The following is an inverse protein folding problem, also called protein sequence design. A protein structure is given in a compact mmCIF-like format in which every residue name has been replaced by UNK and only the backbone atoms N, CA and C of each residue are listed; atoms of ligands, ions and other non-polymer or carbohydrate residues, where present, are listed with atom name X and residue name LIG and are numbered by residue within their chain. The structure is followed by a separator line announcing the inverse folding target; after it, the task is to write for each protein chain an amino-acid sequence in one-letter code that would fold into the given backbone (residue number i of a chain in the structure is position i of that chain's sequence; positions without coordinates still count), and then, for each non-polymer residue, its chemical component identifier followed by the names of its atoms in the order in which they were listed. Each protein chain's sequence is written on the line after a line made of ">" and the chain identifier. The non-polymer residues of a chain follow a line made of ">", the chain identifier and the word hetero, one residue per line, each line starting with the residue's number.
data_IF_950907205786
#
_entry.id   IF_950907205786
#
_cell.length_a   1.000
_cell.length_b   1.000
_cell.length_c   1.000
_cell.angle_alpha   90.00
_cell.angle_beta   90.00
_cell.angle_gamma   90.00
#
_symmetry.space_group_name_H-M   'P 1'
#
loop_
_entity.id
_entity.type
_entity.pdbx_description
1 polymer ?
#
# COMPACT_ATOMS: atom_id res chain seq x y z
N UNK A 1 -2.88 -3.91 37.66
CA UNK A 1 -3.02 -3.49 36.04
C UNK A 1 -3.54 -1.87 36.33
N UNK A 2 -2.45 -1.11 35.54
CA UNK A 2 -2.38 0.56 35.30
C UNK A 2 -3.90 0.69 34.58
N UNK A 3 -4.16 -0.13 33.53
CA UNK A 3 -5.35 0.57 32.68
C UNK A 3 -6.67 -0.29 32.63
N UNK A 4 -7.47 -0.39 32.60
CA UNK A 4 -8.40 -0.75 32.72
C UNK A 4 -9.17 -1.22 31.80
N UNK A 5 -9.44 0.21 30.68
CA UNK A 5 -10.44 0.09 29.24
C UNK A 5 -9.45 0.15 28.48
N UNK A 6 -9.48 -0.75 27.20
CA UNK A 6 -8.70 -0.77 26.16
C UNK A 6 -9.86 -0.35 24.46
N UNK A 7 -9.08 0.66 23.68
CA UNK A 7 -10.34 0.80 22.76
C UNK A 7 -8.53 0.51 21.69
N UNK A 8 -9.02 -0.66 20.47
CA UNK A 8 -7.96 -0.91 19.79
C UNK A 8 -8.79 -1.05 18.24
N UNK A 9 -8.25 -0.26 17.39
CA UNK A 9 -8.54 0.18 16.07
C UNK A 9 -7.63 -0.32 15.08
N UNK A 10 -8.37 -0.60 13.97
CA UNK A 10 -7.92 -1.13 12.75
C UNK A 10 -7.83 -3.00 13.22
N UNK A 11 -8.97 -3.57 14.00
CA UNK A 11 -8.51 -5.13 14.67
C UNK A 11 -8.83 -5.99 13.97
N UNK A 12 -8.75 -5.77 12.28
CA UNK A 12 -9.29 -6.58 11.23
C UNK A 12 -7.68 -6.93 10.88
N UNK A 13 -6.39 -6.04 11.15
CA UNK A 13 -5.30 -6.01 11.15
C UNK A 13 -4.21 -6.55 11.94
N UNK A 14 -5.23 -7.32 13.07
CA UNK A 14 -4.52 -7.81 14.05
C UNK A 14 -3.83 -9.21 13.94
N UNK A 15 -2.50 -9.46 14.05
CA UNK A 15 -1.71 -10.95 14.37
C UNK A 15 -2.12 -11.74 15.46
N UNK A 16 -2.43 -13.37 14.97
CA UNK A 16 -2.64 -14.20 16.52
C UNK A 16 -1.70 -13.77 18.03
N UNK A 17 -0.67 -13.31 17.70
CA UNK A 17 0.66 -12.36 18.48
C UNK A 17 0.02 -11.49 18.82
N UNK A 18 -0.17 -10.31 18.46
CA UNK A 18 -0.88 -9.15 19.06
C UNK A 18 -2.19 -9.21 19.96
N UNK A 19 -3.28 -10.29 19.47
CA UNK A 19 -4.36 -10.81 19.74
C UNK A 19 -4.80 -11.51 21.30
N UNK A 20 -2.91 -12.14 21.25
CA UNK A 20 -2.31 -12.88 22.67
C UNK A 20 -1.74 -11.56 23.62
N UNK A 21 -0.98 -10.99 23.05
CA UNK A 21 -0.80 -10.02 23.76
C UNK A 21 -1.84 -9.24 24.43
N UNK A 22 -3.12 -8.68 23.97
CA UNK A 22 -3.95 -7.92 24.27
C UNK A 22 -5.08 -8.73 25.32
N UNK A 23 -4.71 -10.03 25.12
CA UNK A 23 -5.81 -10.80 26.29
C UNK A 23 -4.32 -10.95 26.87
N UNK A 24 -3.79 -11.14 27.61
CA UNK A 24 -2.52 -10.93 28.28
C UNK A 24 -2.89 -9.76 28.96
N UNK A 25 -2.81 -8.46 28.62
CA UNK A 25 -3.53 -7.11 29.07
C UNK A 25 -4.29 -6.84 29.35
N UNK A 26 -5.56 -7.47 29.16
CA UNK A 26 -6.76 -7.47 29.43
C UNK A 26 -7.18 -8.19 30.78
N UNK A 27 -6.43 -9.67 30.90
CA UNK A 27 -6.66 -10.76 31.67
C UNK A 27 -7.65 -10.80 32.20
N UNK A 28 -8.73 -10.96 33.17
CA UNK A 28 -10.04 -10.65 33.56
C UNK A 28 -11.17 -10.09 32.78
N UNK A 29 -10.23 -9.08 32.62
CA UNK A 29 -11.34 -7.80 31.88
C UNK A 29 -12.14 -7.79 30.80
N UNK A 30 -13.30 -7.07 30.87
CA UNK A 30 -14.27 -6.79 29.84
C UNK A 30 -14.49 -5.79 29.28
N UNK A 31 -13.43 -4.79 29.67
CA UNK A 31 -13.57 -3.42 29.10
C UNK A 31 -12.96 -3.19 27.98
N UNK A 32 -13.22 -4.15 26.75
CA UNK A 32 -12.87 -3.81 25.82
C UNK A 32 -13.63 -3.32 24.59
N UNK A 33 -12.97 -2.05 23.08
CA UNK A 33 -13.67 -1.55 22.25
C UNK A 33 -12.75 -2.00 21.00
N UNK A 34 -13.11 -2.31 20.11
CA UNK A 34 -12.31 -2.89 18.70
C UNK A 34 -13.10 -2.06 17.90
N UNK A 35 -12.62 -1.60 16.62
CA UNK A 35 -12.85 -1.15 15.75
C UNK A 35 -12.35 -1.36 14.83
N UNK A 36 -13.19 -1.41 13.56
CA UNK A 36 -12.29 -2.34 12.06
C UNK A 36 -13.57 -2.69 11.20
N UNK A 37 -12.87 -3.26 10.13
CA UNK A 37 -13.64 -3.13 8.98
C UNK A 37 -13.16 -4.48 8.12
N UNK A 38 -13.72 -5.67 8.39
CA UNK A 38 -13.58 -6.82 7.64
C UNK A 38 -12.90 -7.10 6.43
N UNK A 39 -13.61 -6.29 5.59
CA UNK A 39 -13.24 -5.66 4.33
C UNK A 39 -11.73 -5.58 3.87
N UNK A 40 -11.47 -4.67 4.61
CA UNK A 40 -10.05 -4.18 4.62
C UNK A 40 -8.94 -4.73 5.14
N UNK A 41 -8.95 -5.88 5.34
CA UNK A 41 -7.70 -6.62 5.90
C UNK A 41 -6.99 -6.29 4.85
N UNK A 42 -5.62 -5.98 4.75
CA UNK A 42 -4.71 -5.73 4.09
C UNK A 42 -3.49 -5.97 4.33
N UNK A 43 -3.25 -6.72 5.23
CA UNK A 43 -1.97 -7.28 6.01
C UNK A 43 -1.87 -9.09 6.17
N UNK A 44 -2.35 -9.60 5.76
CA UNK A 44 -2.56 -10.89 5.86
C UNK A 44 -1.49 -11.70 5.32
N UNK A 45 -0.32 -11.19 5.09
CA UNK A 45 0.62 -11.80 4.45
C UNK A 45 1.80 -10.98 5.58
N UNK A 46 1.43 -10.79 6.53
CA UNK A 46 2.12 -10.35 7.93
C UNK A 46 1.57 -11.34 9.36
N UNK A 47 0.77 -12.42 8.59
CA UNK A 47 0.01 -12.83 9.56
C UNK A 47 -1.53 -12.17 10.20
N UNK A 48 -1.87 -11.22 9.64
CA UNK A 48 -3.33 -10.37 10.14
C UNK A 48 -4.12 -11.26 9.93
N UNK A 49 -5.27 -10.73 10.19
CA UNK A 49 -6.62 -12.03 10.21
C UNK A 49 -7.55 -11.18 10.79
N UNK A 50 -8.68 -11.14 9.52
CA UNK A 50 -10.15 -10.50 10.06
C UNK A 50 -10.97 -11.70 11.11
N UNK A 51 -10.58 -12.73 11.60
CA UNK A 51 -11.77 -14.01 11.93
C UNK A 51 -11.57 -13.39 13.49
N UNK A 52 -10.28 -12.33 13.92
CA UNK A 52 -10.73 -12.04 15.33
C UNK A 52 -11.94 -11.24 15.43
N UNK A 53 -12.02 -9.92 14.53
CA UNK A 53 -12.97 -9.15 14.29
C UNK A 53 -14.38 -9.93 14.11
N UNK A 54 -14.57 -10.75 13.22
CA UNK A 54 -15.59 -11.48 12.41
C UNK A 54 -16.24 -12.20 13.87
N UNK A 55 -15.68 -13.00 15.27
CA UNK A 55 -16.12 -13.44 15.84
C UNK A 55 -15.73 -13.28 17.27
N UNK A 56 -15.88 -11.74 16.98
CA UNK A 56 -15.53 -10.73 18.68
C UNK A 56 -17.26 -11.07 19.37
N UNK A 57 -17.81 -11.06 18.76
CA UNK A 57 -19.66 -10.89 19.48
C UNK A 57 -19.83 -12.68 20.30
N UNK A 58 -19.06 -13.50 19.20
CA UNK A 58 -19.36 -14.53 19.89
C UNK A 58 -18.28 -15.28 20.84
N UNK A 59 -17.20 -14.40 21.07
CA UNK A 59 -16.06 -14.15 22.66
C UNK A 59 -16.45 -13.73 23.22
N UNK A 60 -17.37 -12.53 23.41
CA UNK A 60 -17.95 -12.09 24.60
C UNK A 60 -19.37 -11.42 24.34
N UNK A 61 -20.44 -12.63 25.30
CA UNK A 61 -21.47 -13.11 25.28
C UNK A 61 -22.50 -11.57 25.34
N UNK A 62 -21.67 -10.17 26.17
CA UNK A 62 -22.43 -9.17 26.57
C UNK A 62 -21.85 -8.12 25.46
N UNK A 63 -21.16 -8.40 24.16
CA UNK A 63 -21.09 -7.53 23.40
C UNK A 63 -21.97 -7.05 22.52
N UNK A 64 -22.02 -5.64 22.30
CA UNK A 64 -22.66 -4.90 21.44
C UNK A 64 -22.33 -4.35 20.52
N UNK A 65 -22.84 -4.90 19.56
CA UNK A 65 -22.20 -4.57 18.01
C UNK A 65 -23.14 -3.19 17.12
N UNK A 66 -22.39 -2.29 16.49
CA UNK A 66 -22.65 -1.38 16.03
C UNK A 66 -21.94 -1.26 15.28
N UNK A 67 -22.68 -1.20 13.45
CA UNK A 67 -22.32 -1.22 12.48
C UNK A 67 -22.82 0.27 11.67
N UNK A 68 -21.32 0.52 11.25
CA UNK A 68 -21.28 2.38 10.42
C UNK A 68 -21.33 2.15 9.09
N UNK A 69 -22.67 2.11 8.53
CA UNK A 69 -22.96 2.16 7.47
C UNK A 69 -22.99 2.84 6.25
N UNK A 70 -23.32 4.29 7.31
CA UNK A 70 -23.47 5.40 6.39
C UNK A 70 -22.02 6.03 6.19
N UNK A 71 -21.59 6.37 4.65
CA UNK A 71 -20.08 6.64 4.34
C UNK A 71 -21.03 8.35 3.99
N UNK A 72 -19.57 9.24 4.39
CA UNK A 72 -19.97 10.79 4.53
C UNK A 72 -18.38 10.73 3.27
N UNK A 73 -17.20 10.12 3.15
CA UNK A 73 -16.63 10.62 2.64
C UNK A 73 -16.51 10.55 0.99
N UNK A 74 -16.91 9.55 0.59
CA UNK A 74 -16.79 8.98 -0.72
C UNK A 74 -18.01 9.51 -1.73
N UNK A 75 -18.13 9.67 -2.46
CA UNK A 75 -19.09 9.91 -3.59
C UNK A 75 -19.85 8.39 -3.89
N UNK A 76 -21.75 8.80 -4.13
CA UNK A 76 -22.11 7.07 -4.74
C UNK A 76 -21.91 6.57 -5.45
N UNK A 77 -21.03 6.80 -6.42
CA UNK A 77 -20.14 5.97 -6.95
C UNK A 77 -19.27 4.80 -6.93
N UNK A 78 -18.73 5.75 -6.03
CA UNK A 78 -17.16 5.46 -5.39
C UNK A 78 -17.64 4.03 -4.33
N UNK A 79 -18.89 4.61 -3.89
CA UNK A 79 -19.35 3.53 -3.09
C UNK A 79 -20.08 2.43 -3.78
N UNK A 80 -21.07 2.32 -4.25
CA UNK A 80 -21.93 1.40 -5.61
C UNK A 80 -20.36 0.90 -6.17
N UNK A 81 -19.09 1.37 -6.58
CA UNK A 81 -18.07 0.30 -6.95
C UNK A 81 -17.94 -0.68 -5.65
N UNK A 82 -17.22 0.28 -4.59
CA UNK A 82 -16.78 -0.63 -3.37
C UNK A 82 -17.56 -1.81 -3.06
N UNK A 83 -18.60 -1.61 -2.96
CA UNK A 83 -19.54 -2.79 -2.54
C UNK A 83 -20.02 -3.77 -3.24
N UNK A 84 -19.63 -3.78 -4.46
CA UNK A 84 -19.42 -4.76 -5.45
C UNK A 84 -18.54 -6.17 -5.04
N UNK A 85 -17.12 -5.10 -4.88
CA UNK A 85 -16.05 -5.60 -4.44
C UNK A 85 -16.07 -6.23 -2.75
N UNK A 86 -16.86 -5.89 -2.28
CA UNK A 86 -17.68 -6.69 -0.62
C UNK A 86 -18.37 -7.86 -0.92
N UNK A 87 -19.39 -8.33 -2.02
CA UNK A 87 -20.38 -8.80 -2.19
C UNK A 87 -20.76 -10.33 -1.53
N UNK A 88 -19.40 -11.13 -1.78
CA UNK A 88 -19.15 -11.95 -1.62
C UNK A 88 -18.89 -12.44 0.13
N UNK A 89 -18.74 -11.31 0.93
CA UNK A 89 -18.52 -11.37 2.59
C UNK A 89 -20.07 -11.69 3.31
N UNK A 90 -20.08 -12.38 3.62
CA UNK A 90 -21.02 -13.03 4.37
C UNK A 90 -21.24 -12.33 5.92
N UNK A 91 -22.42 -11.38 5.91
CA UNK A 91 -22.57 -10.51 7.47
C UNK A 91 -22.22 -9.36 7.23
N UNK A 92 -21.76 -8.77 6.30
CA UNK A 92 -21.23 -7.18 6.29
C UNK A 92 -22.49 -6.36 5.67
N UNK A 93 -23.08 -5.41 6.08
CA UNK A 93 -24.22 -4.44 5.41
C UNK A 93 -23.39 -3.69 4.35
N UNK A 94 -23.84 -3.42 3.25
CA UNK A 94 -23.51 -2.71 2.58
C UNK A 94 -23.64 -1.07 2.52
N UNK A 95 -22.39 -0.31 2.24
CA UNK A 95 -22.20 1.21 2.48
C UNK A 95 -23.50 1.70 1.79
N UNK A 96 -23.45 2.88 3.13
CA UNK A 96 -25.00 3.61 2.00
C UNK A 96 -24.14 4.92 2.07
N UNK A 97 -23.83 5.37 0.55
CA UNK A 97 -23.41 7.12 0.51
C UNK A 97 -24.23 7.98 0.81
N UNK A 98 -23.52 9.09 1.56
CA UNK A 98 -24.49 10.19 1.98
C UNK A 98 -24.11 11.23 1.19
N UNK A 99 -22.82 11.04 0.76
CA UNK A 99 -22.41 12.34 -0.17
C UNK A 99 -23.09 12.47 -1.65
N UNK A 100 -22.91 13.64 -2.59
CA UNK A 100 -23.67 13.91 -3.37
C UNK A 100 -23.28 13.03 -4.62
N UNK A 101 -23.76 12.86 -5.48
CA UNK A 101 -23.36 12.17 -6.72
C UNK A 101 -22.30 12.72 -7.38
N UNK A 102 -21.33 11.89 -7.53
CA UNK A 102 -20.04 11.77 -8.00
C UNK A 102 -19.40 11.52 -9.83
N UNK A 103 -18.43 11.59 -10.01
CA UNK A 103 -18.22 10.70 -11.27
C UNK A 103 -17.74 9.26 -11.21
N UNK A 104 -18.24 8.46 -11.98
CA UNK A 104 -17.92 6.93 -12.24
C UNK A 104 -16.59 7.00 -11.93
N UNK A 105 -15.47 5.88 -11.49
CA UNK A 105 -14.33 5.71 -11.27
C UNK A 105 -13.95 5.21 -13.02
N UNK A 106 -13.02 5.41 -13.36
CA UNK A 106 -12.42 5.19 -14.74
C UNK A 106 -11.48 4.05 -14.45
N UNK A 107 -11.14 3.34 -15.45
CA UNK A 107 -11.00 2.01 -15.53
C UNK A 107 -10.07 2.00 -16.75
N UNK A 108 -8.74 1.99 -17.10
CA UNK A 108 -7.97 1.88 -18.43
C UNK A 108 -6.98 1.19 -18.04
N UNK A 109 -6.81 0.29 -18.99
CA UNK A 109 -5.31 -0.58 -19.10
C UNK A 109 -4.16 0.23 -19.99
N UNK A 110 -3.32 0.17 -19.93
CA UNK A 110 -2.20 0.27 -20.68
C UNK A 110 -0.56 -0.85 -21.02
N UNK A 111 -0.33 -0.83 -21.79
CA UNK A 111 0.76 -1.53 -23.05
C UNK A 111 1.55 -1.67 -22.07
N UNK A 112 2.13 -1.00 -21.21
CA UNK A 112 3.04 -0.72 -20.62
C UNK A 112 3.16 0.33 -19.16
N UNK A 113 4.54 -0.06 -17.78
CA UNK A 113 4.55 0.86 -16.99
C UNK A 113 4.63 2.15 -17.16
N UNK A 114 5.28 2.96 -18.21
CA UNK A 114 5.66 3.98 -18.31
C UNK A 114 4.71 4.84 -19.47
N UNK A 115 3.90 3.96 -20.07
CA UNK A 115 2.50 4.60 -20.47
C UNK A 115 1.56 4.88 -19.51
N UNK A 116 1.62 4.36 -18.64
CA UNK A 116 0.63 4.39 -17.49
C UNK A 116 1.28 6.01 -16.33
N UNK A 117 2.15 5.88 -16.16
CA UNK A 117 2.94 6.82 -15.33
C UNK A 117 2.58 8.25 -16.44
N UNK A 118 3.34 7.98 -17.56
CA UNK A 118 2.68 9.59 -18.49
C UNK A 118 1.20 9.79 -18.41
N UNK A 119 0.32 8.72 -18.14
CA UNK A 119 -1.06 8.88 -18.74
C UNK A 119 -1.48 10.03 -17.07
N UNK A 120 -1.21 8.51 -15.82
CA UNK A 120 -1.66 9.54 -14.70
C UNK A 120 -1.05 10.82 -14.40
N UNK A 121 0.28 11.06 -15.02
CA UNK A 121 0.94 12.32 -14.94
C UNK A 121 0.15 13.35 -15.62
N UNK A 122 -0.47 13.46 -16.68
CA UNK A 122 -1.21 14.42 -17.46
C UNK A 122 -2.86 14.30 -17.19
N UNK A 123 -2.96 13.17 -16.18
CA UNK A 123 -4.59 13.47 -16.19
C UNK A 123 -4.22 13.99 -14.70
N UNK A 124 -3.40 14.24 -13.99
CA UNK A 124 -3.32 14.78 -12.60
C UNK A 124 -2.97 16.36 -13.04
N UNK A 125 -1.85 16.58 -13.70
CA UNK A 125 -1.71 17.86 -14.47
C UNK A 125 -3.00 18.47 -14.47
N UNK A 126 -3.92 17.91 -15.73
CA UNK A 126 -5.19 19.10 -16.10
C UNK A 126 -6.31 18.91 -14.79
N UNK A 127 -6.02 18.23 -13.63
CA UNK A 127 -6.75 18.25 -12.81
C UNK A 127 -6.29 19.34 -11.67
N UNK A 128 -5.19 19.95 -11.84
CA UNK A 128 -4.44 21.04 -11.62
C UNK A 128 -4.49 22.31 -11.98
N UNK A 129 -4.70 22.26 -13.43
CA UNK A 129 -5.12 23.34 -14.22
C UNK A 129 -6.57 23.80 -14.06
N UNK A 130 -7.46 22.70 -13.87
CA UNK A 130 -8.68 23.02 -13.29
C UNK A 130 -8.81 23.14 -12.19
N UNK A 131 -8.25 23.77 -11.49
CA UNK A 131 -7.98 24.15 -10.11
C UNK A 131 -7.99 23.36 -8.57
N UNK A 132 -7.71 21.98 -9.00
CA UNK A 132 -7.71 20.62 -8.01
C UNK A 132 -6.10 21.42 -7.52
N UNK A 133 -5.82 20.94 -6.28
CA UNK A 133 -5.15 21.72 -4.97
C UNK A 133 -4.21 20.09 -5.51
N UNK A 134 -2.17 20.27 -5.56
CA UNK A 134 -2.01 19.21 -5.56
C UNK A 134 -2.00 18.12 -4.31
N UNK A 135 -2.37 18.58 -3.34
CA UNK A 135 -2.60 18.34 -1.65
C UNK A 135 -3.86 17.52 -1.10
N UNK A 136 -5.27 17.61 -2.70
CA UNK A 136 -5.87 16.85 -2.80
C UNK A 136 -5.93 15.40 -3.85
N UNK A 137 -4.37 15.45 -4.17
CA UNK A 137 -4.65 14.37 -5.21
C UNK A 137 -3.53 13.22 -4.32
N UNK A 138 -3.77 11.75 -4.42
CA UNK A 138 -3.13 10.86 -4.20
C UNK A 138 -2.89 10.04 -5.29
N UNK A 139 -2.20 9.21 -5.41
CA UNK A 139 -1.58 8.61 -6.14
C UNK A 139 -1.29 7.05 -5.38
N UNK A 140 -1.86 6.12 -5.57
CA UNK A 140 -1.86 4.65 -4.71
C UNK A 140 -0.45 3.96 -5.70
N UNK A 141 -0.22 3.33 -5.40
CA UNK A 141 0.87 1.92 -6.44
C UNK A 141 0.68 0.39 -5.47
N UNK A 142 1.05 -0.51 -5.60
CA UNK A 142 0.77 -1.51 -5.36
C UNK A 142 2.00 -2.26 -4.76
N UNK A 143 3.35 -1.69 -5.81
CA UNK A 143 4.70 -2.23 -5.58
C UNK A 143 5.46 -1.37 -5.63
N UNK A 144 5.94 -0.95 -4.57
CA UNK A 144 7.68 0.54 -4.13
C UNK A 144 8.15 0.63 -5.50
N UNK A 145 8.48 -0.10 -6.08
CA UNK A 145 9.17 -0.49 -7.33
C UNK A 145 8.57 0.31 -8.49
N UNK A 146 7.03 0.63 -8.40
CA UNK A 146 6.36 1.49 -9.18
C UNK A 146 6.41 2.94 -9.19
N UNK A 147 6.81 3.59 -7.94
CA UNK A 147 6.87 5.03 -7.59
C UNK A 147 8.09 5.90 -8.07
N UNK A 148 9.21 4.88 -9.01
CA UNK A 148 10.29 5.62 -9.88
C UNK A 148 9.39 6.29 -10.92
N UNK A 149 8.80 5.59 -11.95
CA UNK A 149 8.19 5.85 -13.10
C UNK A 149 7.12 7.07 -12.98
N UNK A 150 6.45 6.69 -11.92
CA UNK A 150 5.29 8.16 -11.47
C UNK A 150 5.95 9.53 -11.05
N UNK A 151 6.70 9.09 -10.31
CA UNK A 151 7.85 10.44 -10.01
C UNK A 151 8.28 10.89 -11.04
N UNK A 152 9.45 10.07 -12.07
CA UNK A 152 9.34 10.69 -13.05
C UNK A 152 8.42 11.22 -14.04
N UNK A 153 7.24 10.87 -14.34
CA UNK A 153 6.53 11.08 -15.52
C UNK A 153 5.66 12.53 -14.74
N UNK A 154 5.52 12.82 -13.48
CA UNK A 154 5.35 13.97 -12.87
C UNK A 154 6.12 14.89 -12.22
N UNK A 155 7.11 14.62 -12.54
CA UNK A 155 8.53 15.49 -12.33
C UNK A 155 8.48 16.10 -14.11
N UNK A 156 8.35 15.70 -15.09
CA UNK A 156 8.02 15.81 -16.83
C UNK A 156 7.23 17.04 -16.93
N UNK A 157 5.74 16.95 -16.43
CA UNK A 157 4.80 17.61 -16.35
C UNK A 157 4.79 18.92 -14.90
N UNK A 158 5.74 19.10 -14.43
CA UNK A 158 6.46 20.51 -13.33
C UNK A 158 5.25 20.02 -12.18
N UNK A 159 5.01 18.40 -11.70
CA UNK A 159 4.33 18.00 -10.87
C UNK A 159 5.30 17.70 -9.60
N UNK A 160 5.38 18.59 -8.40
CA UNK A 160 6.19 18.03 -7.23
C UNK A 160 5.31 16.91 -6.44
N UNK A 161 5.56 16.22 -6.32
CA UNK A 161 5.44 15.10 -5.29
C UNK A 161 5.96 14.60 -4.46
N UNK A 162 5.31 14.27 -2.73
CA UNK A 162 5.83 13.72 -1.81
C UNK A 162 5.11 12.23 -1.21
N UNK A 163 6.50 11.42 -1.40
CA UNK A 163 6.49 10.01 -1.18
C UNK A 163 5.80 9.65 0.47
N UNK A 164 5.19 8.61 0.54
CA UNK A 164 4.30 9.01 1.93
C UNK A 164 4.99 7.63 2.40
N UNK A 165 5.54 6.95 3.31
CA UNK A 165 5.54 5.74 3.97
C UNK A 165 7.19 5.20 3.47
N UNK A 166 7.83 5.87 2.49
CA UNK A 166 8.65 5.69 2.00
C UNK A 166 10.06 6.54 1.68
N UNK A 167 11.35 6.91 1.28
CA UNK A 167 12.23 7.93 0.89
C UNK A 167 11.79 7.73 -0.95
N UNK A 168 11.68 8.83 -1.39
CA UNK A 168 11.74 8.87 -3.16
C UNK A 168 12.89 7.58 -3.33
N UNK A 169 12.56 7.54 -4.73
CA UNK A 169 12.89 6.20 -5.21
C UNK A 169 15.05 6.17 -5.14
N UNK A 170 15.01 6.81 -5.75
CA UNK A 170 16.78 7.68 -5.95
C UNK A 170 17.25 7.81 -4.07
N UNK A 171 16.83 7.96 -3.14
CA UNK A 171 16.81 8.13 -1.91
C UNK A 171 17.00 6.73 -1.47
N UNK A 172 16.14 6.43 -1.83
CA UNK A 172 16.45 4.91 -1.25
C UNK A 172 18.10 4.38 -0.96
N UNK A 173 17.98 3.50 0.05
CA UNK A 173 19.78 3.46 0.38
C UNK A 173 20.36 2.30 -0.43
N UNK A 174 19.16 0.93 -0.67
CA UNK A 174 19.42 0.20 -1.57
C UNK A 174 19.96 0.94 -3.33
N UNK A 175 19.27 1.60 -3.53
CA UNK A 175 19.17 2.15 -4.90
C UNK A 175 20.45 2.80 -4.78
N UNK A 176 20.99 3.82 -4.04
CA UNK A 176 21.47 4.85 -3.53
C UNK A 176 23.19 3.85 -3.58
N UNK A 177 23.07 2.83 -3.18
CA UNK A 177 23.95 1.29 -3.12
C UNK A 177 24.45 0.94 -4.21
N UNK A 178 23.65 0.98 -5.14
CA UNK A 178 23.56 0.13 -6.31
C UNK A 178 24.35 1.25 -7.09
N UNK A 179 23.73 2.76 -7.39
CA UNK A 179 24.15 3.55 -8.37
C UNK A 179 25.63 4.05 -8.00
N UNK A 180 25.98 3.86 -6.47
CA UNK A 180 27.77 3.20 -6.15
C UNK A 180 28.54 2.85 -6.79
N UNK A 181 27.98 1.39 -7.04
CA UNK A 181 28.64 0.13 -6.80
C UNK A 181 28.53 0.27 -8.49
N UNK A 182 27.81 0.59 -9.30
CA UNK A 182 28.02 0.63 -10.75
C UNK A 182 28.78 1.86 -11.53
N UNK A 183 28.87 3.13 -10.08
CA UNK A 183 29.58 4.26 -11.08
C UNK A 183 31.18 3.75 -10.25
N UNK A 184 31.16 3.27 -9.63
CA UNK A 184 32.52 2.81 -8.76
C UNK A 184 33.32 1.75 -9.85
N UNK A 185 32.56 0.63 -10.80
CA UNK A 185 32.94 -0.03 -11.63
C UNK A 185 33.05 0.31 -12.67
N UNK A 186 32.16 1.12 -13.15
CA UNK A 186 32.44 1.95 -14.79
C UNK A 186 33.89 2.39 -14.89
N UNK A 187 33.70 2.97 -13.78
CA UNK A 187 35.09 3.57 -13.85
C UNK A 187 36.37 3.11 -13.94
N UNK A 188 36.26 1.48 -13.80
CA UNK A 188 37.39 0.37 -13.48
C UNK A 188 37.41 0.17 -15.38
N UNK A 189 37.82 0.43 -16.53
CA UNK A 189 37.78 0.10 -17.76
C UNK A 189 38.28 -2.06 -17.38
N UNK A 190 37.03 -1.96 -17.68
CA UNK A 190 36.79 -3.81 -17.69
C UNK A 190 36.34 -4.16 -19.15
N UNK A 191 36.99 -5.25 -19.82
CA UNK A 191 36.65 -5.74 -21.34
C UNK A 191 35.29 -6.51 -21.25
N UNK A 192 34.61 -6.27 -20.03
CA UNK A 192 33.59 -7.18 -20.11
C UNK A 192 31.85 -5.97 -20.39
N UNK A 193 31.42 -6.51 -21.28
CA UNK A 193 29.92 -6.16 -21.70
C UNK A 193 29.50 -4.91 -20.40
N UNK A 194 28.77 -4.04 -20.68
CA UNK A 194 28.50 -2.99 -19.65
C UNK A 194 27.01 -3.80 -18.74
N UNK A 195 26.34 -4.62 -19.40
CA UNK A 195 25.14 -5.50 -19.15
C UNK A 195 25.36 -6.98 -18.33
N UNK A 196 26.59 -6.87 -18.59
CA UNK A 196 26.93 -8.34 -17.69
C UNK A 196 27.70 -7.89 -16.23
N UNK A 197 28.61 -6.64 -16.60
CA UNK A 197 28.90 -5.46 -15.33
C UNK A 197 27.72 -5.45 -14.29
N UNK A 198 26.67 -4.70 -14.74
CA UNK A 198 25.76 -4.35 -14.04
C UNK A 198 24.94 -4.89 -13.57
N UNK A 199 24.94 -6.42 -14.17
CA UNK A 199 23.87 -7.62 -13.76
C UNK A 199 24.63 -8.20 -12.73
N UNK A 200 25.89 -8.47 -12.87
CA UNK A 200 27.62 -8.83 -11.90
C UNK A 200 27.02 -8.12 -10.56
N UNK A 201 26.62 -7.01 -10.57
CA UNK A 201 26.92 -5.72 -9.52
C UNK A 201 25.33 -6.01 -9.16
N UNK A 202 23.91 -5.95 -9.43
CA UNK A 202 23.13 -5.91 -9.30
C UNK A 202 22.48 -7.33 -8.47
N UNK A 203 23.49 -8.53 -8.84
CA UNK A 203 23.51 -9.97 -7.79
C UNK A 203 24.15 -10.04 -6.59
N UNK A 204 25.42 -8.92 -6.54
CA UNK A 204 25.62 -8.90 -5.36
C UNK A 204 25.54 -7.70 -4.41
N UNK A 205 24.31 -7.56 -4.84
CA UNK A 205 23.51 -6.47 -3.55
C UNK A 205 22.49 -7.15 -3.55
N UNK A 206 21.78 -9.01 -3.87
CA UNK A 206 21.33 -9.44 -3.46
C UNK A 206 20.09 -9.16 -4.65
N UNK A 207 19.46 -8.73 -5.75
CA UNK A 207 19.19 -9.13 -7.05
C UNK A 207 18.93 -10.51 -7.79
N UNK A 208 18.08 -10.97 -7.90
CA UNK A 208 18.03 -12.29 -8.69
C UNK A 208 16.77 -12.28 -9.53
N UNK A 209 16.98 -12.87 -10.96
CA UNK A 209 16.22 -13.19 -11.98
C UNK A 209 14.67 -13.22 -11.18
N UNK A 210 14.41 -14.20 -10.54
CA UNK A 210 13.13 -14.40 -9.96
C UNK A 210 13.01 -13.67 -8.55
N UNK A 211 11.97 -13.30 -8.64
CA UNK A 211 11.36 -12.29 -7.31
C UNK A 211 11.10 -13.29 -6.18
N UNK A 212 11.73 -12.94 -4.50
CA UNK A 212 11.33 -13.62 -3.48
C UNK A 212 9.69 -13.97 -3.46
N UNK A 213 9.73 -15.14 -2.58
CA UNK A 213 8.16 -15.65 -2.96
C UNK A 213 7.76 -14.96 -1.36
N UNK A 214 8.47 -14.93 -0.21
CA UNK A 214 7.88 -14.10 0.72
C UNK A 214 8.55 -12.51 0.97
N UNK A 215 6.75 -11.87 1.24
CA UNK A 215 6.70 -10.55 1.35
C UNK A 215 7.36 -10.11 2.64
N UNK A 216 8.01 -8.92 2.30
CA UNK A 216 8.53 -8.07 3.99
C UNK A 216 10.26 -7.28 2.76
N UNK A 217 10.69 -6.88 4.11
CA UNK A 217 12.11 -5.93 3.76
C UNK A 217 13.10 -6.28 2.41
N UNK A 218 12.94 -7.97 2.37
CA UNK A 218 13.69 -8.69 1.45
C UNK A 218 13.05 -8.54 -0.16
N UNK A 219 11.76 -8.44 0.00
CA UNK A 219 10.78 -8.29 -0.87
C UNK A 219 10.85 -7.07 -1.78
N UNK A 220 11.08 -5.95 -0.68
CA UNK A 220 11.11 -4.58 -1.11
C UNK A 220 12.53 -3.99 -1.60
N UNK A 221 13.77 -4.66 -0.99
CA UNK A 221 14.42 -4.13 -1.59
C UNK A 221 14.71 -4.63 -2.97
N UNK A 222 14.33 -6.25 -2.93
CA UNK A 222 14.15 -6.46 -4.38
C UNK A 222 13.81 -6.02 -5.51
N UNK A 223 12.40 -5.52 -5.32
CA UNK A 223 11.64 -4.63 -5.80
C UNK A 223 12.80 -3.07 -6.52
N UNK A 224 13.16 -2.77 -5.30
CA UNK A 224 14.16 -1.29 -5.68
C UNK A 224 14.66 -1.84 -6.33
N UNK A 225 15.92 -2.73 -6.83
CA UNK A 225 16.75 -3.27 -7.42
C UNK A 225 16.04 -3.52 -8.67
N UNK A 226 14.86 -4.67 -8.79
CA UNK A 226 14.39 -4.80 -9.70
C UNK A 226 13.87 -3.82 -10.72
N UNK A 227 13.20 -2.95 -10.74
CA UNK A 227 13.29 -1.54 -11.10
C UNK A 227 14.27 -0.75 -11.49
N UNK A 228 15.41 -0.89 -10.78
CA UNK A 228 16.95 -0.05 -11.17
C UNK A 228 17.15 -0.68 -12.84
N UNK A 229 16.82 -2.39 -12.65
CA UNK A 229 17.55 -3.17 -14.09
C UNK A 229 16.75 -2.93 -15.10
N UNK A 230 15.53 -2.50 -14.95
CA UNK A 230 14.06 -1.96 -15.99
C UNK A 230 14.37 -0.72 -16.62
N UNK A 231 15.14 -0.16 -15.98
CA UNK A 231 15.41 1.81 -16.41
C UNK A 231 16.36 1.47 -17.84
#
# INVERSE_FOLDING_TARGET
>A
QQYRFYTVDEYQDISPLQHALLDAWLGDHTDLCVVGDPNQTIYSFTGASSEFLRRFASRYDDATVVQLTRNYRSTGQIIAYANRLSRDESGVEPLQAMAEIGRAPNIQGFENPAEEAKAVAKAIRSRIDQGVKPHDIAVLYRVNGQSEALENALAEVGVEVQVRGGERFFNRPEVQNAIRAIRSEVSIQTDKPLFQTVSDIMRSLGWSAAAPEVAGAGRDRWESLNALVLI
#
